data_IF_743827181365
#
_entry.id   IF_743827181365
#
_cell.length_a   1.000
_cell.length_b   1.000
_cell.length_c   1.000
_cell.angle_alpha   90.00
_cell.angle_beta   90.00
_cell.angle_gamma   90.00
#
_symmetry.space_group_name_H-M   'P 1'
#
loop_
_entity.id
_entity.type
_entity.pdbx_description
1 polymer ?
#
# COMPACT_ATOMS: atom_id res chain seq x y z
N UNK A 1 -13.86 12.17 -1.42
CA UNK A 1 -12.49 11.96 -2.13
C UNK A 1 -12.55 13.06 -3.00
N UNK A 2 -11.28 13.84 -3.10
CA UNK A 2 -10.84 14.51 -3.89
C UNK A 2 -9.54 14.37 -4.64
N UNK A 3 -8.97 14.99 -5.62
CA UNK A 3 -7.98 15.26 -5.91
C UNK A 3 -7.08 16.42 -5.86
N UNK A 4 -6.01 16.29 -5.92
CA UNK A 4 -4.72 17.55 -5.54
C UNK A 4 -3.47 17.04 -6.31
N UNK A 5 -3.49 18.14 -7.43
CA UNK A 5 -2.27 18.22 -8.38
C UNK A 5 -0.95 18.43 -7.27
N UNK A 6 -0.06 17.87 -7.59
CA UNK A 6 1.53 17.70 -6.78
C UNK A 6 2.81 17.56 -7.54
N UNK A 7 3.77 18.13 -7.51
CA UNK A 7 4.87 18.32 -8.15
C UNK A 7 5.35 16.70 -8.31
N UNK A 8 5.12 15.79 -7.97
CA UNK A 8 6.04 14.62 -7.59
C UNK A 8 6.07 14.05 -6.31
N UNK A 9 6.73 13.29 -5.44
CA UNK A 9 6.88 13.31 -4.17
C UNK A 9 7.00 14.60 -3.65
N UNK A 10 5.56 14.38 -2.14
CA UNK A 10 6.09 15.75 -1.26
C UNK A 10 6.33 14.83 0.18
N UNK A 11 6.73 15.52 0.91
CA UNK A 11 6.92 14.97 2.49
C UNK A 11 5.83 14.32 2.86
N UNK A 12 6.12 13.12 4.09
CA UNK A 12 5.01 12.46 5.08
C UNK A 12 4.49 13.07 5.20
N UNK A 13 4.27 14.21 5.98
CA UNK A 13 3.21 14.95 6.82
C UNK A 13 2.64 15.56 6.21
N UNK A 14 2.47 16.24 5.22
CA UNK A 14 1.45 16.94 4.20
C UNK A 14 0.54 15.80 3.13
N UNK A 15 1.89 14.71 3.21
CA UNK A 15 0.30 13.65 2.44
C UNK A 15 -0.47 13.28 3.46
N UNK A 16 0.42 12.99 4.51
CA UNK A 16 -1.31 12.15 5.59
C UNK A 16 -2.11 13.19 5.54
N UNK A 17 -1.62 14.79 6.13
CA UNK A 17 -2.75 15.44 5.73
C UNK A 17 -3.66 15.78 4.87
N UNK A 18 -3.27 15.47 3.90
CA UNK A 18 -3.85 15.23 2.30
C UNK A 18 -5.23 13.75 2.55
N UNK A 19 -4.61 12.70 3.23
CA UNK A 19 -5.46 11.43 3.03
C UNK A 19 -6.37 11.70 4.12
N UNK A 20 -6.04 12.55 5.76
CA UNK A 20 -6.89 12.17 6.73
C UNK A 20 -8.20 13.27 6.29
N UNK A 21 -8.00 14.18 5.31
CA UNK A 21 -9.11 14.94 4.96
C UNK A 21 -9.65 14.91 3.63
N UNK A 22 -9.33 13.43 3.32
CA UNK A 22 -10.22 13.03 2.18
C UNK A 22 -9.35 13.72 0.67
N UNK A 23 -8.34 14.09 0.53
CA UNK A 23 -7.51 14.58 -0.30
C UNK A 23 -6.56 13.73 -0.71
N UNK A 24 -6.47 13.19 -2.11
CA UNK A 24 -5.27 12.17 -2.59
C UNK A 24 -4.61 12.86 -3.47
N UNK A 25 -3.37 13.07 -3.31
CA UNK A 25 -2.05 13.44 -3.96
C UNK A 25 -1.84 12.94 -5.45
N UNK A 26 -2.19 13.99 -6.68
CA UNK A 26 -1.72 13.02 -8.01
C UNK A 26 -0.48 13.77 -8.45
N UNK A 27 0.71 12.87 -8.84
CA UNK A 27 1.55 13.60 -9.63
C UNK A 27 1.25 14.55 -10.85
N UNK A 28 1.43 15.49 -11.56
CA UNK A 28 0.80 16.71 -12.54
C UNK A 28 1.83 16.26 -13.70
N UNK A 29 2.54 15.12 -13.94
CA UNK A 29 3.34 14.78 -14.64
C UNK A 29 3.39 13.06 -15.20
N UNK A 30 3.89 12.85 -16.39
CA UNK A 30 3.61 11.79 -17.03
C UNK A 30 5.09 11.27 -17.63
N UNK A 31 5.06 9.72 -17.29
CA UNK A 31 6.48 9.28 -17.82
C UNK A 31 6.44 9.63 -19.17
N UNK A 32 7.94 9.21 -19.86
CA UNK A 32 8.95 9.19 -21.23
C UNK A 32 8.27 7.92 -21.89
N UNK A 33 7.81 7.95 -23.17
CA UNK A 33 8.00 6.68 -23.95
C UNK A 33 9.12 5.60 -23.30
N UNK A 34 10.25 6.03 -23.22
CA UNK A 34 10.97 5.29 -22.62
C UNK A 34 11.14 4.32 -21.15
N UNK A 35 10.25 5.14 -20.74
CA UNK A 35 9.83 4.88 -19.43
C UNK A 35 8.34 3.81 -19.18
N UNK A 36 8.12 3.90 -20.43
CA UNK A 36 6.84 3.01 -20.43
C UNK A 36 6.65 1.61 -19.56
N UNK A 37 7.51 1.14 -19.62
CA UNK A 37 7.77 -0.07 -18.92
C UNK A 37 7.94 0.01 -17.28
N UNK A 38 8.52 0.98 -16.82
CA UNK A 38 8.87 1.33 -15.69
C UNK A 38 9.64 2.17 -15.65
N UNK A 39 9.14 3.31 -14.28
CA UNK A 39 10.03 4.46 -13.82
C UNK A 39 9.97 4.11 -12.19
N UNK A 40 10.61 5.19 -12.10
CA UNK A 40 11.18 4.70 -10.14
C UNK A 40 9.91 5.74 -9.17
N UNK A 41 10.03 6.96 -9.78
CA UNK A 41 9.06 7.77 -9.47
C UNK A 41 7.51 7.65 -9.86
N UNK A 42 6.55 8.41 -9.16
CA UNK A 42 5.34 7.95 -9.50
C UNK A 42 4.91 8.59 -10.29
N UNK A 43 4.32 8.61 -11.23
CA UNK A 43 4.21 9.95 -12.25
C UNK A 43 2.47 9.97 -12.26
N UNK A 44 1.49 10.01 -12.87
CA UNK A 44 0.12 10.70 -13.10
C UNK A 44 -0.52 9.69 -13.16
N UNK A 45 0.37 8.61 -14.29
CA UNK A 45 -0.42 7.32 -14.84
C UNK A 45 -0.68 6.25 -13.07
N UNK A 46 1.11 6.17 -12.30
CA UNK A 46 0.74 5.06 -11.33
C UNK A 46 -0.22 5.55 -10.03
N UNK A 47 -0.12 7.42 -9.99
CA UNK A 47 -1.19 8.21 -8.90
C UNK A 47 -2.72 8.11 -9.70
N UNK A 48 -2.99 8.66 -10.72
CA UNK A 48 -4.47 8.89 -11.18
C UNK A 48 -5.08 7.55 -11.02
N UNK A 49 -4.46 6.96 -12.37
CA UNK A 49 -5.27 5.09 -12.74
C UNK A 49 -5.14 4.12 -11.57
N UNK A 50 -3.39 4.19 -11.09
CA UNK A 50 -3.35 3.20 -9.59
C UNK A 50 -4.42 3.52 -8.45
N UNK A 51 -3.84 4.63 -8.19
CA UNK A 51 -4.83 4.87 -6.28
C UNK A 51 -6.40 5.38 -6.80
N UNK A 52 -6.31 6.17 -7.73
CA UNK A 52 -7.44 7.14 -7.55
C UNK A 52 -9.20 5.68 -7.67
N UNK A 53 -8.86 4.91 -8.71
CA UNK A 53 -10.28 4.41 -8.94
C UNK A 53 -10.97 3.30 -7.43
N UNK A 54 -10.14 2.67 -6.93
CA UNK A 54 -10.30 2.16 -5.42
C UNK A 54 -10.87 3.05 -4.53
N UNK A 55 -10.78 4.39 -4.57
CA UNK A 55 -11.62 5.24 -3.58
C UNK A 55 -12.58 5.47 -3.44
N UNK A 56 -13.17 4.49 -4.79
CA UNK A 56 -14.57 4.61 -5.25
C UNK A 56 -14.99 3.32 -4.22
N UNK A 57 -14.54 2.65 -3.65
CA UNK A 57 -14.94 1.37 -2.61
C UNK A 57 -14.62 1.98 -1.27
N UNK A 58 -16.19 2.26 -0.72
CA UNK A 58 -16.05 3.18 0.71
C UNK A 58 -15.04 2.46 1.47
N UNK A 59 -15.17 1.42 1.64
CA UNK A 59 -14.27 1.00 2.84
C UNK A 59 -12.95 0.84 2.77
N UNK A 60 -12.02 0.82 1.86
CA UNK A 60 -10.93 0.99 1.17
C UNK A 60 -10.85 2.71 1.18
N UNK A 61 -11.88 3.20 0.92
CA UNK A 61 -11.11 5.09 1.03
C UNK A 61 -11.31 5.15 2.55
N UNK A 62 -12.36 4.82 3.51
CA UNK A 62 -12.47 4.85 5.33
C UNK A 62 -10.90 4.40 5.81
N UNK A 63 -10.66 3.28 5.24
CA UNK A 63 -9.03 2.85 5.49
C UNK A 63 -7.91 3.61 5.15
N UNK A 64 -7.87 4.43 3.75
CA UNK A 64 -6.69 5.19 3.52
C UNK A 64 -7.26 6.10 4.32
N UNK A 65 -8.24 7.29 4.44
CA UNK A 65 -8.51 8.83 5.82
C UNK A 65 -7.81 8.39 7.08
N UNK A 66 -8.42 7.01 7.60
CA UNK A 66 -7.93 6.91 8.94
C UNK A 66 -6.17 6.42 9.06
N UNK A 67 -5.75 5.89 8.18
CA UNK A 67 -4.11 6.08 7.56
C UNK A 67 -3.45 7.16 7.59
N UNK A 68 -4.07 8.14 6.87
CA UNK A 68 -3.39 9.60 7.01
C UNK A 68 -3.89 10.24 8.56
N UNK A 69 -4.81 9.36 9.38
CA UNK A 69 -5.13 10.26 10.26
C UNK A 69 -4.10 9.77 11.78
N UNK A 70 -3.95 8.70 11.43
CA UNK A 70 -2.85 7.47 12.84
C UNK A 70 -1.75 7.34 12.05
N UNK A 71 -0.86 7.80 10.99
CA UNK A 71 0.46 7.67 10.45
C UNK A 71 1.65 8.34 11.14
N UNK A 72 0.83 9.87 11.93
CA UNK A 72 2.37 10.71 12.34
C UNK A 72 2.07 9.96 13.53
N UNK A 73 1.45 9.68 14.07
CA UNK A 73 1.02 9.53 15.88
C UNK A 73 1.84 7.87 15.55
N UNK A 74 1.86 7.41 14.48
CA UNK A 74 2.89 5.95 14.96
C UNK A 74 4.87 6.23 14.46
N UNK A 75 4.63 7.55 13.71
CA UNK A 75 6.36 7.61 13.75
C UNK A 75 6.45 8.57 14.60
N UNK A 76 6.05 9.00 15.44
CA UNK A 76 6.12 9.66 16.59
C UNK A 76 6.73 8.72 17.66
N UNK A 77 5.67 7.79 17.61
CA UNK A 77 6.59 6.34 18.41
C UNK A 77 8.06 5.87 17.95
N UNK A 78 7.92 6.33 16.91
CA UNK A 78 9.20 4.99 16.37
C UNK A 78 8.68 4.14 15.08
N UNK A 79 7.62 4.37 14.51
CA UNK A 79 7.01 3.26 13.93
C UNK A 79 6.99 3.54 12.24
N UNK A 80 7.89 4.70 11.66
CA UNK A 80 7.98 5.32 10.55
C UNK A 80 7.99 3.77 9.42
N UNK A 81 9.39 3.15 9.23
CA UNK A 81 9.04 2.00 8.64
C UNK A 81 7.62 0.91 8.84
N UNK A 82 7.44 0.62 9.74
CA UNK A 82 6.12 0.15 9.99
C UNK A 82 4.45 0.44 9.64
N UNK A 83 4.29 1.55 9.56
CA UNK A 83 3.41 2.39 8.95
C UNK A 83 3.85 2.78 7.14
N UNK A 84 4.70 2.40 6.62
CA UNK A 84 5.31 2.66 5.23
C UNK A 84 5.15 1.39 5.04
N UNK A 85 5.38 0.07 5.49
CA UNK A 85 5.16 -0.99 4.86
C UNK A 85 3.20 -1.43 4.81
N UNK A 86 3.22 -0.97 5.90
CA UNK A 86 1.47 -1.33 6.03
C UNK A 86 0.84 -0.62 4.48
N UNK A 87 1.12 0.56 4.06
CA UNK A 87 0.96 0.99 2.96
C UNK A 87 0.89 0.78 1.65
N UNK A 88 2.88 0.39 1.90
CA UNK A 88 3.19 -0.53 0.84
C UNK A 88 2.57 -1.79 0.48
N UNK A 89 2.01 -2.62 1.44
CA UNK A 89 1.35 -4.18 1.57
C UNK A 89 -0.21 -4.11 1.01
N UNK A 90 -0.76 -2.89 1.35
CA UNK A 90 -2.13 -2.33 0.97
C UNK A 90 -2.28 -2.03 -0.34
N UNK A 91 -2.10 -0.67 0.05
CA UNK A 91 -2.43 0.61 -1.29
C UNK A 91 -1.51 0.01 -2.46
N UNK A 92 -0.29 -0.53 -2.12
CA UNK A 92 0.67 -0.20 -3.27
C UNK A 92 0.91 -1.61 -3.93
N UNK A 93 1.12 -2.94 -3.11
CA UNK A 93 0.87 -4.09 -3.58
C UNK A 93 -0.07 -5.03 -3.23
N UNK A 94 -0.89 -4.42 -2.56
CA UNK A 94 -2.20 -5.24 -2.63
C UNK A 94 -3.20 -6.50 -3.26
N UNK A 95 -3.64 -7.85 -2.69
CA UNK A 95 -4.12 -8.84 -3.54
C UNK A 95 -5.17 -8.86 -2.36
N UNK A 96 -6.80 -9.37 -2.88
CA UNK A 96 -7.57 -9.66 -2.29
C UNK A 96 -8.28 -10.99 -2.76
N UNK A 97 -8.70 -11.82 -2.08
CA UNK A 97 -9.57 -13.10 -2.20
C UNK A 97 -10.63 -13.24 -1.45
N UNK A 98 -12.10 -12.51 -2.22
CA UNK A 98 -12.94 -13.72 -1.27
C UNK A 98 -13.33 -15.11 -1.81
N UNK A 99 -14.00 -15.56 -0.21
CA UNK A 99 -14.17 -17.15 -0.75
C UNK A 99 -14.92 -17.83 -1.70
N UNK A 100 -14.19 -18.35 -2.33
CA UNK A 100 -14.12 -19.01 -3.26
C UNK A 100 -14.03 -18.21 -4.78
N UNK A 101 -13.54 -17.20 -4.62
CA UNK A 101 -13.04 -16.17 -6.06
C UNK A 101 -11.86 -16.41 -6.50
N UNK A 102 -11.40 -16.39 -7.60
CA UNK A 102 -9.85 -15.78 -8.05
C UNK A 102 -9.22 -14.92 -7.24
N UNK A 103 -7.94 -14.62 -6.51
CA UNK A 103 -7.47 -13.57 -6.46
C UNK A 103 -7.50 -12.55 -7.18
N UNK A 104 -7.51 -11.26 -6.79
CA UNK A 104 -7.50 -10.02 -7.67
C UNK A 104 -6.25 -8.89 -7.22
N UNK A 105 -5.76 -7.89 -7.88
CA UNK A 105 -5.16 -7.19 -7.24
C UNK A 105 -6.03 -5.80 -7.10
N UNK A 106 -5.95 -4.91 -6.62
CA UNK A 106 -6.07 -3.37 -5.76
C UNK A 106 -4.95 -2.59 -5.64
N UNK A 107 -4.20 -3.21 -5.11
CA UNK A 107 -3.07 -2.03 -5.16
C UNK A 107 -2.31 -1.18 -6.48
N UNK A 108 -1.96 -0.02 -6.36
CA UNK A 108 -1.81 0.72 -7.55
C UNK A 108 -0.49 0.53 -8.01
N UNK A 109 0.73 0.25 -7.42
CA UNK A 109 1.87 -0.22 -8.00
C UNK A 109 1.70 -1.75 -9.05
N UNK A 110 0.92 -2.70 -8.78
CA UNK A 110 0.05 -2.97 -9.47
C UNK A 110 -0.49 -3.39 -10.45
N UNK A 111 -1.75 -2.47 -10.14
CA UNK A 111 -2.85 -1.68 -10.89
C UNK A 111 -1.63 -0.77 -12.22
N UNK A 112 -0.81 -0.53 -12.24
CA UNK A 112 -0.15 0.62 -13.40
C UNK A 112 0.88 -0.42 -13.61
N UNK A 113 1.60 -1.59 -13.53
CA UNK A 113 2.53 -1.99 -13.78
C UNK A 113 1.90 -3.65 -14.54
N UNK A 114 2.31 -3.63 -15.56
CA UNK A 114 1.33 -5.19 -16.85
C UNK A 114 2.28 -6.31 -16.59
N UNK A 115 3.41 -6.22 -15.69
CA UNK A 115 4.29 -7.27 -16.12
C UNK A 115 4.05 -7.86 -14.70
N UNK A 116 3.81 -6.70 -13.20
CA UNK A 116 4.04 -7.50 -12.29
C UNK A 116 3.19 -7.63 -11.67
N UNK A 117 1.55 -7.17 -12.06
CA UNK A 117 0.36 -7.17 -12.57
C UNK A 117 0.13 -8.77 -12.68
N UNK A 118 0.36 -9.17 -13.56
CA UNK A 118 0.52 -10.56 -14.65
C UNK A 118 0.86 -11.83 -13.24
N UNK A 119 2.59 -11.46 -13.03
CA UNK A 119 2.87 -12.61 -12.52
C UNK A 119 1.99 -12.96 -11.05
N UNK A 120 1.83 -11.29 -10.14
CA UNK A 120 0.72 -11.42 -9.30
C UNK A 120 -0.26 -12.14 -8.57
N UNK A 121 -0.69 -11.89 -10.03
CA UNK A 121 -2.17 -12.70 -9.98
C UNK A 121 -2.41 -14.42 -10.79
N UNK A 122 -1.20 -14.49 -11.31
CA UNK A 122 -1.56 -15.59 -13.07
C UNK A 122 -0.70 -16.54 -12.23
N UNK A 123 0.63 -15.75 -11.56
CA UNK A 123 2.18 -16.76 -11.68
C UNK A 123 1.72 -18.04 -10.53
N UNK A 124 2.12 -19.09 -10.30
CA UNK A 124 2.37 -20.33 -9.16
C UNK A 124 3.23 -19.94 -8.53
N UNK A 125 4.62 -19.39 -8.60
CA UNK A 125 5.50 -18.46 -7.60
C UNK A 125 5.32 -17.40 -7.55
N UNK A 126 4.09 -17.05 -7.46
CA UNK A 126 4.05 -15.55 -7.17
C UNK A 126 4.13 -16.16 -5.58
N UNK A 127 4.33 -15.34 -4.33
CA UNK A 127 4.40 -15.98 -3.00
C UNK A 127 3.05 -14.89 -2.14
N UNK A 128 1.86 -15.72 -2.46
CA UNK A 128 0.85 -15.25 -1.63
C UNK A 128 1.14 -15.26 0.21
N UNK A 129 0.71 -14.59 0.60
CA UNK A 129 0.51 -14.25 2.30
C UNK A 129 -0.40 -13.73 3.03
N UNK A 130 -1.52 -14.91 3.29
CA UNK A 130 -2.41 -14.60 4.45
C UNK A 130 -2.21 -12.85 4.99
N UNK A 131 -3.07 -12.14 5.15
CA UNK A 131 -3.36 -11.02 5.46
C UNK A 131 -3.23 -11.15 7.13
N UNK A 132 -2.22 -10.37 7.39
CA UNK A 132 -1.79 -9.95 9.39
C UNK A 132 -1.47 -8.87 9.14
N UNK A 133 -1.98 -7.55 10.40
CA UNK A 133 -1.60 -6.64 10.65
C UNK A 133 -0.23 -7.00 11.41
N UNK A 134 0.30 -7.24 12.08
CA UNK A 134 1.31 -7.89 12.44
C UNK A 134 2.51 -8.11 11.71
N UNK A 135 2.20 -9.45 11.00
CA UNK A 135 3.21 -9.39 9.74
C UNK A 135 3.53 -8.78 9.33
N UNK A 136 2.37 -7.93 8.44
CA UNK A 136 2.50 -7.16 7.27
C UNK A 136 3.39 -5.96 7.57
N UNK A 137 3.48 -5.45 9.41
CA UNK A 137 3.99 -4.19 9.64
C UNK A 137 5.45 -4.32 9.93
N UNK A 138 5.81 -5.89 10.11
CA UNK A 138 6.74 -6.40 10.34
C UNK A 138 8.12 -6.43 8.93
N UNK A 139 7.02 -7.34 7.78
CA UNK A 139 7.69 -7.53 6.44
C UNK A 139 8.34 -6.31 5.76
N UNK A 140 9.61 -6.15 5.88
CA UNK A 140 10.25 -5.60 4.59
C UNK A 140 9.97 -5.61 2.96
N UNK A 141 10.29 -4.55 2.40
CA UNK A 141 9.43 -4.56 1.08
C UNK A 141 11.06 -4.17 0.16
N UNK A 142 10.38 -4.19 -1.41
CA UNK A 142 11.56 -4.27 -2.57
C UNK A 142 10.93 -2.64 -3.45
N UNK A 143 11.96 -1.57 -3.67
CA UNK A 143 11.30 -0.90 -4.62
C UNK A 143 11.85 -1.08 -5.86
N UNK A 144 12.93 -1.63 -6.46
CA UNK A 144 13.49 -1.71 -7.78
C UNK A 144 13.12 -2.86 -8.39
N UNK A 145 12.21 -3.48 -7.54
CA UNK A 145 12.49 -5.27 -8.47
C UNK A 145 10.91 -5.61 -7.89
N UNK A 146 10.22 -6.59 -8.24
CA UNK A 146 9.23 -7.90 -8.10
C UNK A 146 9.04 -8.28 -6.55
N UNK A 147 7.93 -7.75 -6.18
CA UNK A 147 7.86 -8.34 -4.75
C UNK A 147 8.02 -10.14 -4.43
N UNK A 148 9.21 -9.81 -3.35
CA UNK A 148 8.63 -11.44 -2.86
C UNK A 148 7.60 -11.91 -2.11
N UNK A 149 7.11 -11.31 -1.96
CA UNK A 149 5.56 -11.87 -1.09
C UNK A 149 4.68 -10.77 -1.28
N UNK A 150 3.11 -11.07 -1.66
CA UNK A 150 1.89 -10.66 -1.47
C UNK A 150 1.02 -10.48 -0.71
N UNK A 151 0.45 -9.92 -0.21
CA UNK A 151 -0.05 -9.68 1.27
C UNK A 151 -1.58 -10.25 0.04
N UNK A 152 -2.48 -11.02 1.07
CA UNK A 152 -4.08 -11.27 0.26
C UNK A 152 -5.11 -10.94 1.68
N UNK A 153 -5.63 -9.95 1.03
CA UNK A 153 -6.47 -9.79 2.21
C UNK A 153 -8.16 -10.60 1.66
N UNK A 154 -8.92 -10.97 3.08
CA UNK A 154 -9.85 -11.74 2.67
C UNK A 154 -11.37 -11.23 2.34
N UNK A 155 -11.09 -9.30 2.76
CA UNK A 155 -12.21 -8.27 2.30
C UNK A 155 -11.35 -7.03 2.76
N UNK A 156 -11.89 -5.88 2.11
CA UNK A 156 -11.77 -4.64 2.42
C UNK A 156 -11.70 -3.90 3.74
N UNK A 157 -13.05 -5.25 4.58
CA UNK A 157 -13.62 -5.05 5.52
C UNK A 157 -12.55 -5.26 6.49
N UNK A 158 -11.87 -6.34 6.06
CA UNK A 158 -10.53 -6.98 7.23
C UNK A 158 -9.46 -6.45 7.09
N UNK A 159 -9.22 -4.89 6.03
CA UNK A 159 -8.08 -4.12 6.23
C UNK A 159 -8.42 -3.11 7.09
N UNK A 160 -10.03 -2.63 6.96
CA UNK A 160 -10.43 -1.62 8.00
C UNK A 160 -10.63 -1.82 9.27
N UNK A 161 -10.53 -2.48 9.58
CA UNK A 161 -11.42 -3.55 10.96
C UNK A 161 -9.81 -3.71 11.36
N UNK A 162 -8.84 -3.88 10.88
CA UNK A 162 -7.40 -4.14 11.35
C UNK A 162 -6.69 -3.23 12.10
N UNK A 163 -7.26 -1.81 11.23
CA UNK A 163 -6.57 -0.57 11.11
C UNK A 163 -7.24 -0.03 12.11
N UNK A 164 -8.72 -0.12 12.60
CA UNK A 164 -9.69 0.90 13.18
C UNK A 164 -9.11 -0.02 14.80
N UNK A 165 -9.33 -1.04 14.76
CA UNK A 165 -9.17 -1.84 16.29
C UNK A 165 -7.74 -2.64 16.59
N UNK A 166 -6.74 -2.65 15.43
CA UNK A 166 -5.68 -3.15 16.10
C UNK A 166 -4.59 -2.46 16.46
N UNK A 167 -4.00 -2.82 17.50
CA UNK A 167 -2.93 -2.89 18.43
C UNK A 167 -1.37 -1.85 17.56
N UNK A 168 -1.86 -1.25 16.81
CA UNK A 168 -0.72 -0.61 15.95
C UNK A 168 0.77 0.47 16.78
N UNK A 169 0.28 0.52 17.94
CA UNK A 169 0.53 1.09 18.71
C UNK A 169 1.46 0.16 19.78
N UNK A 170 0.73 -0.48 19.92
CA UNK A 170 1.56 -1.98 21.02
C UNK A 170 2.51 -2.89 19.99
N UNK A 171 2.17 -2.82 18.86
CA UNK A 171 2.84 -3.14 17.20
C UNK A 171 4.18 -2.71 17.47
N UNK A 172 4.22 -0.88 17.08
CA UNK A 172 5.32 -0.46 16.91
C UNK A 172 6.23 -0.35 18.56
N UNK A 173 5.68 -0.25 19.42
CA UNK A 173 6.42 -0.42 20.52
C UNK A 173 7.40 -1.97 21.22
N UNK A 174 6.43 -3.00 20.19
CA UNK A 174 7.29 -3.89 20.27
C UNK A 174 8.24 -4.20 19.47
N UNK A 175 8.58 -3.77 18.15
CA UNK A 175 9.35 -4.21 17.62
C UNK A 175 10.03 -3.11 16.74
N UNK A 176 9.82 -1.74 17.45
CA UNK A 176 10.57 -0.28 16.78
C UNK A 176 11.98 -1.28 17.00
N UNK A 177 13.18 -0.93 16.17
CA UNK A 177 14.67 -1.06 16.40
C UNK A 177 14.81 -2.83 16.03
N UNK A 178 13.65 -3.37 15.72
CA UNK A 178 13.84 -5.17 15.48
C UNK A 178 14.22 -4.91 13.82
N UNK A 179 14.87 -6.29 13.39
CA UNK A 179 15.21 -6.11 11.97
C UNK A 179 13.76 -6.65 11.51
N UNK A 180 13.71 -5.96 10.35
CA UNK A 180 12.54 -6.21 9.50
C UNK A 180 12.51 -8.03 8.83
N UNK A 181 11.27 -8.57 9.11
CA UNK A 181 10.79 -9.61 8.07
C UNK A 181 11.37 -10.14 7.17
N UNK A 182 11.80 -11.76 6.43
CA UNK A 182 12.28 -11.14 5.19
C UNK A 182 11.03 -11.80 4.13
N UNK A 183 10.34 -11.35 3.35
CA UNK A 183 9.07 -11.27 2.48
C UNK A 183 9.32 -12.60 1.83
N UNK A 184 10.24 -13.26 1.97
CA UNK A 184 10.61 -14.54 1.26
C UNK A 184 10.67 -16.07 2.17
N UNK A 185 10.53 -15.54 3.44
CA UNK A 185 9.67 -16.64 4.72
C UNK A 185 8.91 -16.55 5.52
N UNK A 186 8.09 -15.07 5.42
CA UNK A 186 7.28 -14.42 5.90
C UNK A 186 5.71 -15.73 5.51
#
# INVERSE_FOLDING_TARGET
WEIVAVPGLIPAGPFFDHLANRRFPVTNWLRTKKELDYIVEPDMFHDFFGHVPILTQPVFADFMQMYGEKAEDMIALGGDEMITRLYWYSAEYGLIQEPGQPVKAFGAGLMSSFTELQFAVESKDAHHVPFDLETVMRTGYEIDKFQRAYFVLPSFDALRDAFANGDLAGIVSRFKGQPALDPATV
#
